data_IF_372173888882
#
_entry.id   IF_372173888882
#
_cell.length_a   1.000
_cell.length_b   1.000
_cell.length_c   1.000
_cell.angle_alpha   90.00
_cell.angle_beta   90.00
_cell.angle_gamma   90.00
#
_symmetry.space_group_name_H-M   'P 1'
#
loop_
_entity.id
_entity.type
_entity.pdbx_description
1 polymer ?
#
# COMPACT_ATOMS: atom_id res chain seq x y z
N UNK A 1 15.16 10.40 31.65
CA UNK A 1 16.81 9.88 30.66
C UNK A 1 15.90 10.08 29.14
N UNK A 2 16.39 10.21 28.49
CA UNK A 2 15.69 10.31 26.93
C UNK A 2 16.09 8.77 26.34
N UNK A 3 15.43 7.97 26.57
CA UNK A 3 15.87 6.20 25.91
C UNK A 3 16.43 6.94 24.34
N UNK A 4 17.74 6.29 24.46
CA UNK A 4 18.53 6.58 23.04
C UNK A 4 17.83 5.42 22.44
N UNK A 5 17.80 5.92 20.91
CA UNK A 5 17.39 4.98 19.70
C UNK A 5 17.59 3.64 19.87
N UNK A 6 16.72 2.16 20.13
CA UNK A 6 16.78 1.12 19.94
C UNK A 6 17.56 1.23 19.11
N UNK A 7 17.55 1.26 17.85
CA UNK A 7 18.45 1.21 16.73
C UNK A 7 19.87 2.31 16.27
N UNK A 8 20.82 1.46 16.43
CA UNK A 8 21.60 1.58 16.38
C UNK A 8 22.06 2.57 15.05
N UNK A 9 21.19 2.20 13.69
CA UNK A 9 21.37 3.30 12.67
C UNK A 9 20.32 3.24 11.99
N UNK A 10 20.04 4.48 10.98
CA UNK A 10 18.77 4.09 9.83
C UNK A 10 18.58 2.95 9.22
N UNK A 11 20.06 2.43 8.91
CA UNK A 11 20.20 0.81 7.63
C UNK A 11 20.05 -0.33 8.91
N UNK A 12 19.79 -0.23 10.16
CA UNK A 12 19.81 -1.57 11.35
C UNK A 12 18.00 -0.95 11.55
N UNK A 13 17.01 -0.03 11.63
CA UNK A 13 16.46 0.33 11.78
C UNK A 13 15.16 -0.09 10.41
N UNK A 14 16.00 0.41 8.96
CA UNK A 14 15.55 -0.33 7.83
C UNK A 14 15.28 -2.26 8.03
N UNK A 15 16.47 -2.45 8.17
CA UNK A 15 16.46 -3.43 7.90
C UNK A 15 15.42 -4.82 9.15
N UNK A 16 15.50 -4.33 10.07
CA UNK A 16 14.66 -4.44 11.35
C UNK A 16 13.15 -4.18 10.91
N UNK A 17 12.83 -3.65 10.31
CA UNK A 17 11.53 -3.33 9.66
C UNK A 17 10.81 -4.24 8.90
N UNK A 18 12.52 -4.48 7.76
CA UNK A 18 11.71 -5.60 6.27
C UNK A 18 11.97 -6.97 7.20
N UNK A 19 12.84 -7.41 8.25
CA UNK A 19 12.73 -8.79 8.66
C UNK A 19 11.18 -9.46 9.46
N UNK A 20 10.61 -7.76 10.41
CA UNK A 20 9.55 -7.91 11.01
C UNK A 20 8.31 -8.16 9.67
N UNK A 21 8.17 -7.67 9.07
CA UNK A 21 7.11 -7.09 7.37
C UNK A 21 7.41 -8.63 7.14
N UNK A 22 8.00 -8.92 6.45
CA UNK A 22 8.28 -10.00 5.64
C UNK A 22 7.97 -11.50 6.37
N UNK A 23 8.46 -11.74 7.52
CA UNK A 23 8.44 -12.69 8.48
C UNK A 23 7.24 -12.99 9.63
N UNK A 24 7.19 -11.91 9.97
CA UNK A 24 5.58 -11.96 11.39
C UNK A 24 5.06 -11.03 11.43
N UNK A 25 4.61 -10.06 10.99
CA UNK A 25 3.23 -8.65 10.99
C UNK A 25 2.93 -8.68 10.08
N UNK A 26 2.94 -8.76 8.72
CA UNK A 26 2.08 -8.11 7.97
C UNK A 26 0.89 -8.55 8.20
N UNK A 27 0.06 -9.23 8.12
CA UNK A 27 -1.56 -9.33 8.17
C UNK A 27 -2.02 -7.97 9.55
N UNK A 28 -1.78 -7.95 10.38
CA UNK A 28 -2.07 -7.29 11.80
C UNK A 28 -2.35 -5.74 11.02
N UNK A 29 -0.95 -5.50 10.32
CA UNK A 29 -0.55 -4.38 9.47
C UNK A 29 -1.99 -3.55 8.60
N UNK A 30 -1.83 -4.44 7.82
CA UNK A 30 -3.02 -4.60 6.52
C UNK A 30 -4.34 -4.02 6.91
N UNK A 31 -4.74 -3.96 8.39
CA UNK A 31 -6.37 -3.94 8.72
C UNK A 31 -5.83 -2.31 9.34
N UNK A 32 -4.95 -2.03 9.24
CA UNK A 32 -4.96 -0.09 9.96
C UNK A 32 -5.26 0.50 8.82
N UNK A 33 -4.90 0.24 7.54
CA UNK A 33 -4.69 1.40 6.08
C UNK A 33 -5.97 1.59 5.58
N UNK A 34 -5.96 2.59 4.97
CA UNK A 34 -7.34 2.85 4.60
C UNK A 34 -6.65 4.21 4.04
N UNK A 35 -7.14 4.11 2.35
CA UNK A 35 -7.53 5.39 1.59
C UNK A 35 -7.40 5.20 0.40
N UNK A 36 -8.20 4.57 -0.13
CA UNK A 36 -8.64 5.01 -1.79
C UNK A 36 -8.73 6.38 -1.79
N UNK A 37 -9.55 7.28 -0.62
CA UNK A 37 -10.70 8.39 -1.19
C UNK A 37 -9.34 9.56 -1.53
N UNK A 38 -8.06 9.48 -1.69
CA UNK A 38 -7.63 10.86 -2.27
C UNK A 38 -7.65 11.06 -3.84
N UNK A 39 -7.38 9.65 -4.45
CA UNK A 39 -7.23 9.44 -5.94
C UNK A 39 -8.68 9.96 -6.44
N UNK A 40 -9.87 9.82 -5.96
CA UNK A 40 -11.04 10.05 -6.58
C UNK A 40 -11.51 11.61 -6.36
N UNK A 41 -10.49 12.07 -5.61
CA UNK A 41 -10.57 13.63 -6.16
C UNK A 41 -10.13 14.82 -7.21
N UNK A 42 -9.05 13.98 -7.94
CA UNK A 42 -8.69 14.51 -8.92
C UNK A 42 -8.42 14.28 -10.57
N UNK A 43 -9.52 13.02 -10.57
CA UNK A 43 -9.82 13.00 -11.97
C UNK A 43 -10.81 13.51 -12.98
N UNK A 44 -10.85 13.04 -14.19
CA UNK A 44 -11.68 13.76 -14.81
C UNK A 44 -13.63 12.47 -14.71
N UNK A 45 -14.68 13.11 -14.56
CA UNK A 45 -15.54 12.36 -13.36
C UNK A 45 -16.02 11.00 -14.35
N UNK A 46 -15.35 10.65 -15.34
CA UNK A 46 -15.79 9.49 -16.05
C UNK A 46 -14.43 8.42 -15.02
N UNK A 47 -13.39 8.95 -15.40
CA UNK A 47 -12.47 7.92 -14.59
C UNK A 47 -12.67 7.55 -12.90
N UNK A 48 -12.94 8.79 -11.82
CA UNK A 48 -13.88 8.74 -11.37
C UNK A 48 -14.29 7.52 -10.55
N UNK A 49 -15.41 7.49 -11.91
CA UNK A 49 -16.56 6.32 -11.19
C UNK A 49 -16.17 4.86 -11.94
N UNK A 50 -15.11 4.83 -12.44
CA UNK A 50 -14.53 3.62 -12.88
C UNK A 50 -13.21 3.26 -11.78
N UNK A 51 -12.71 3.94 -10.83
CA UNK A 51 -12.11 3.93 -9.92
C UNK A 51 -12.29 3.48 -8.66
N UNK A 52 -13.87 3.96 -8.58
CA UNK A 52 -14.73 3.60 -7.62
C UNK A 52 -15.52 2.62 -7.86
N UNK A 53 -16.00 1.99 -8.76
CA UNK A 53 -15.89 0.82 -9.05
C UNK A 53 -15.31 -0.71 -8.84
N UNK A 54 -13.93 -0.16 -9.52
CA UNK A 54 -12.74 -1.01 -9.24
C UNK A 54 -12.60 -1.50 -7.74
N UNK A 55 -12.26 -0.22 -7.24
CA UNK A 55 -11.90 -0.22 -5.60
C UNK A 55 -12.61 -1.31 -5.16
N UNK A 56 -13.91 -0.79 -5.06
CA UNK A 56 -15.17 -1.86 -4.45
C UNK A 56 -14.82 -3.10 -4.88
N UNK A 57 -14.83 -2.98 -6.06
CA UNK A 57 -14.64 -5.02 -6.74
C UNK A 57 -13.31 -5.63 -6.03
N UNK A 58 -12.37 -5.01 -6.25
CA UNK A 58 -10.57 -5.45 -5.79
C UNK A 58 -11.31 -5.60 -3.95
N UNK A 59 -11.67 -4.61 -2.79
CA UNK A 59 -11.83 -4.80 -1.27
C UNK A 59 -12.43 -5.98 -1.26
N UNK A 60 -13.96 -5.87 -2.27
CA UNK A 60 -14.84 -6.98 -1.52
C UNK A 60 -14.00 -8.49 -2.43
N UNK A 61 -13.11 -8.71 -3.21
CA UNK A 61 -12.14 -9.57 -3.55
C UNK A 61 -11.01 -10.28 -2.93
N UNK A 62 -10.86 -9.26 -2.06
CA UNK A 62 -8.85 -9.69 -1.38
C UNK A 62 -9.29 -8.98 0.02
N UNK A 63 -10.70 -8.43 0.81
CA UNK A 63 -10.67 -8.22 1.95
C UNK A 63 -9.80 -7.01 2.86
N UNK A 64 -9.51 -6.13 1.87
CA UNK A 64 -7.96 -4.91 1.90
C UNK A 64 -8.33 -3.56 0.86
N UNK A 65 -8.13 -2.84 1.42
CA UNK A 65 -8.03 -1.34 -0.06
C UNK A 65 -6.75 -1.52 -0.72
N UNK A 66 -7.57 -0.93 -1.99
CA UNK A 66 -6.78 -1.13 -3.09
C UNK A 66 -4.83 0.00 -2.77
N UNK A 67 -4.22 -0.35 -2.91
CA UNK A 67 -2.88 0.43 -2.83
C UNK A 67 -1.83 0.42 -3.69
N UNK A 68 -1.28 1.45 -4.33
CA UNK A 68 -0.44 1.36 -4.74
C UNK A 68 0.51 2.88 -4.90
N UNK A 69 2.46 2.30 -5.46
CA UNK A 69 3.39 3.25 -5.53
C UNK A 69 2.90 4.25 -6.68
N UNK A 70 2.34 4.01 -7.58
CA UNK A 70 2.04 4.87 -8.90
C UNK A 70 1.59 6.36 -8.29
N UNK A 71 1.87 6.96 -8.83
CA UNK A 71 1.97 8.63 -8.34
C UNK A 71 0.27 8.97 -8.34
N UNK A 72 -0.22 9.95 -7.50
CA UNK A 72 -1.48 10.00 -7.62
C UNK A 72 -1.88 10.73 -8.67
N UNK A 73 -1.11 11.38 -9.75
CA UNK A 73 -1.65 12.45 -10.61
C UNK A 73 -1.50 11.57 -12.08
N UNK A 74 -1.09 10.10 -11.95
CA UNK A 74 -1.22 9.30 -12.83
C UNK A 74 -2.96 8.27 -13.18
N UNK A 75 -3.89 8.79 -12.76
CA UNK A 75 -5.07 8.37 -12.54
C UNK A 75 -5.28 6.93 -13.66
N UNK A 76 -5.18 7.16 -15.26
CA UNK A 76 -5.24 6.29 -16.17
C UNK A 76 -4.36 5.16 -15.26
N UNK A 77 -2.83 5.67 -15.42
CA UNK A 77 -2.07 4.16 -14.87
C UNK A 77 -3.00 3.71 -13.78
N UNK A 78 -3.49 4.21 -12.84
CA UNK A 78 -4.17 3.53 -11.49
C UNK A 78 -5.30 2.46 -11.76
N UNK A 79 -5.70 3.12 -12.61
CA UNK A 79 -7.01 2.28 -13.49
C UNK A 79 -6.84 1.27 -14.07
N UNK A 80 -5.56 1.38 -14.84
CA UNK A 80 -4.96 0.10 -15.50
C UNK A 80 -4.60 -1.15 -14.68
N UNK A 81 -3.96 -0.55 -13.76
CA UNK A 81 -3.36 -1.59 -12.54
C UNK A 81 -3.92 -2.22 -11.43
N UNK A 82 -5.32 -1.48 -10.92
CA UNK A 82 -6.79 -1.98 -10.35
C UNK A 82 -7.47 -2.58 -11.06
N UNK A 83 -7.54 -2.55 -12.58
CA UNK A 83 -7.96 -3.71 -13.12
C UNK A 83 -7.03 -4.50 -13.63
N UNK A 84 -5.87 -4.86 -13.38
CA UNK A 84 -5.32 -5.98 -13.83
C UNK A 84 -4.65 -7.02 -12.88
N UNK A 85 -4.47 -5.98 -11.66
CA UNK A 85 -4.79 -6.77 -9.97
C UNK A 85 -5.79 -7.16 -9.68
N UNK A 86 -7.02 -7.13 -10.04
CA UNK A 86 -8.12 -7.69 -9.63
C UNK A 86 -8.37 -9.00 -10.46
N UNK A 87 -7.66 -9.72 -11.54
CA UNK A 87 -7.31 -10.87 -12.11
C UNK A 87 -6.45 -11.75 -11.01
N UNK A 88 -5.78 -11.16 -10.92
CA UNK A 88 -4.33 -11.74 -9.65
C UNK A 88 -5.27 -12.87 -8.42
N UNK A 89 -4.45 -13.99 -8.16
CA UNK A 89 -5.01 -14.79 -6.85
C UNK A 89 -5.15 -13.96 -5.83
N UNK A 90 -5.58 -14.17 -4.50
CA UNK A 90 -5.03 -13.62 -3.42
C UNK A 90 -3.65 -13.64 -2.59
N UNK A 91 -3.12 -15.30 -3.02
CA UNK A 91 -1.78 -14.71 -2.68
C UNK A 91 -0.37 -13.77 -3.37
N UNK A 92 -0.47 -14.22 -4.72
CA UNK A 92 0.19 -13.30 -5.08
C UNK A 92 -0.44 -11.71 -5.11
N UNK A 93 -1.68 -10.89 -4.98
CA UNK A 93 -2.02 -9.86 -4.75
C UNK A 93 -1.03 -9.38 -3.57
N UNK A 94 -1.13 -10.29 -2.28
CA UNK A 94 -1.11 -10.31 -0.83
C UNK A 94 0.65 -10.16 -1.39
N UNK A 95 1.02 -10.82 -1.84
CA UNK A 95 2.59 -10.06 -1.94
C UNK A 95 3.00 -9.03 -2.46
N UNK A 96 2.51 -8.44 -3.55
CA UNK A 96 2.22 -7.27 -4.18
C UNK A 96 2.04 -6.15 -3.43
N UNK A 97 0.90 -6.25 -2.35
CA UNK A 97 0.04 -5.21 -1.89
C UNK A 97 1.51 -5.18 -0.16
N UNK A 98 2.27 -6.38 -0.36
CA UNK A 98 2.90 -5.78 0.57
C UNK A 98 4.51 -5.44 1.20
N UNK A 99 4.53 -5.27 -0.63
CA UNK A 99 6.09 -4.89 -1.13
C UNK A 99 5.31 -3.25 -1.09
N UNK A 100 4.71 -2.93 -1.42
CA UNK A 100 3.77 -1.66 -1.26
C UNK A 100 3.68 -0.91 -0.46
N UNK A 101 3.30 -1.29 0.56
CA UNK A 101 3.08 -1.34 1.70
C UNK A 101 4.49 -0.64 2.52
N UNK A 102 5.29 -1.68 2.75
CA UNK A 102 7.00 -1.32 2.99
C UNK A 102 7.57 -0.29 2.25
N UNK A 103 7.45 -0.12 0.91
CA UNK A 103 7.96 1.24 0.59
C UNK A 103 7.28 2.16 1.24
N UNK A 104 5.91 2.32 1.47
CA UNK A 104 5.85 3.47 2.11
C UNK A 104 6.33 3.88 3.88
N UNK A 105 6.39 2.23 4.20
CA UNK A 105 7.33 2.43 5.62
C UNK A 105 8.61 2.90 5.39
N UNK A 106 9.32 2.85 4.74
CA UNK A 106 10.87 2.79 4.31
C UNK A 106 11.02 4.14 4.16
N UNK A 107 9.75 4.95 3.21
CA UNK A 107 10.11 6.56 2.70
C UNK A 107 9.49 6.80 4.51
N UNK A 108 9.04 6.58 5.41
CA UNK A 108 8.60 7.36 6.86
C UNK A 108 9.56 7.04 7.27
N UNK A 109 10.47 6.02 7.30
CA UNK A 109 11.94 5.44 7.81
C UNK A 109 12.66 6.87 7.53
N UNK A 110 13.32 7.38 5.89
CA UNK A 110 14.29 8.30 5.47
C UNK A 110 13.45 9.54 5.96
N UNK A 111 12.49 9.94 6.31
CA UNK A 111 12.51 11.00 6.96
C UNK A 111 12.40 11.39 8.49
N UNK A 112 12.66 10.82 9.10
CA UNK A 112 12.95 10.49 10.39
C UNK A 112 14.12 11.05 10.67
#
# INVERSE_FOLDING_TARGET
>A
MQDASPFSSLEHATSFARDLWFNKSWLDAFSIHMHIGDAISRGPNELISELCEFGTKYRKKFGFEFETTTDRGHSHKILEEIKARCENNLLVEMEIASREEFIFIERGLLKL
#
